data_IF_041242150856
#
_entry.id   IF_041242150856
#
_cell.length_a   1.000
_cell.length_b   1.000
_cell.length_c   1.000
_cell.angle_alpha   90.00
_cell.angle_beta   90.00
_cell.angle_gamma   90.00
#
_symmetry.space_group_name_H-M   'P 1'
#
loop_
_entity.id
_entity.type
_entity.pdbx_description
1 polymer ?
#
# COMPACT_ATOMS: atom_id res chain seq x y z
N UNK A 1 -8.57 -24.30 4.17
CA UNK A 1 -6.87 -23.34 4.47
C UNK A 1 -6.49 -22.62 3.42
N UNK A 2 -6.63 -22.64 1.97
CA UNK A 2 -6.44 -21.47 1.53
C UNK A 2 -6.59 -19.44 2.01
N UNK A 3 -8.24 -20.00 2.00
CA UNK A 3 -8.77 -18.42 2.66
C UNK A 3 -8.17 -17.95 3.65
N UNK A 4 -7.47 -18.47 4.47
CA UNK A 4 -6.51 -18.27 5.81
C UNK A 4 -4.95 -18.04 5.37
N UNK A 5 -4.67 -18.85 4.60
CA UNK A 5 -3.18 -17.80 3.75
C UNK A 5 -3.37 -16.84 3.38
N UNK A 6 -4.49 -16.68 2.45
CA UNK A 6 -4.31 -15.55 1.50
C UNK A 6 -5.11 -14.18 2.63
N UNK A 7 -5.95 -14.46 3.61
CA UNK A 7 -6.11 -13.70 4.19
C UNK A 7 -4.65 -13.38 5.10
N UNK A 8 -3.91 -13.53 5.59
CA UNK A 8 -2.50 -13.60 6.32
C UNK A 8 -1.34 -12.51 5.21
N UNK A 9 -1.72 -13.29 4.14
CA UNK A 9 -0.75 -12.12 3.35
C UNK A 9 -1.39 -10.88 2.48
N UNK A 10 -2.33 -10.87 2.70
CA UNK A 10 -3.22 -9.47 2.05
C UNK A 10 -3.04 -8.91 3.61
N UNK A 11 -2.88 -9.40 4.32
CA UNK A 11 -2.57 -8.30 5.98
C UNK A 11 -1.29 -8.27 6.33
N UNK A 12 -0.60 -8.69 5.62
CA UNK A 12 1.21 -8.40 5.46
C UNK A 12 1.66 -7.23 4.29
N UNK A 13 1.01 -7.63 3.26
CA UNK A 13 0.93 -6.79 2.35
C UNK A 13 0.63 -5.45 3.12
N UNK A 14 -0.60 -5.24 3.49
CA UNK A 14 -1.27 -4.19 3.70
C UNK A 14 -0.31 -3.33 4.81
N UNK A 15 0.38 -4.24 6.03
CA UNK A 15 1.20 -3.29 7.11
C UNK A 15 2.20 -3.28 6.12
N UNK A 16 2.97 -3.45 5.39
CA UNK A 16 4.30 -3.13 4.47
C UNK A 16 3.65 -1.49 3.96
N UNK A 17 2.66 -1.97 3.13
CA UNK A 17 2.39 -0.33 2.36
C UNK A 17 2.08 0.55 3.79
N UNK A 18 1.08 0.21 4.70
CA UNK A 18 1.26 0.99 5.69
C UNK A 18 2.69 1.83 6.37
N UNK A 19 3.78 1.46 6.21
CA UNK A 19 4.88 1.28 6.87
C UNK A 19 5.27 2.39 5.59
N UNK A 20 5.10 1.39 4.50
CA UNK A 20 6.18 2.33 3.20
C UNK A 20 5.12 3.41 2.64
N UNK A 21 4.32 4.25 3.01
CA UNK A 21 3.80 5.00 2.36
C UNK A 21 4.23 5.92 3.46
N UNK A 22 3.68 7.12 4.92
CA UNK A 22 3.92 7.65 5.57
C UNK A 22 5.46 7.38 5.76
N UNK A 23 6.04 6.40 6.17
CA UNK A 23 7.02 6.25 7.20
C UNK A 23 8.47 5.87 6.14
N UNK A 24 9.51 4.91 6.54
CA UNK A 24 10.63 4.51 6.58
C UNK A 24 10.76 5.17 4.47
N UNK A 25 9.88 4.45 3.68
CA UNK A 25 9.86 4.33 2.25
C UNK A 25 9.58 5.83 1.62
N UNK A 26 9.49 6.99 2.50
CA UNK A 26 10.03 8.25 2.45
C UNK A 26 11.16 8.62 1.76
N UNK A 27 12.22 8.17 2.45
CA UNK A 27 13.14 8.44 2.60
C UNK A 27 14.00 8.04 1.26
N UNK A 28 13.48 6.91 1.08
CA UNK A 28 13.75 6.09 -0.52
C UNK A 28 13.64 7.07 -1.76
N UNK A 29 12.59 7.56 -1.60
CA UNK A 29 12.09 8.81 -2.77
C UNK A 29 12.65 10.32 -2.45
N UNK A 30 12.93 10.63 -1.85
CA UNK A 30 13.29 11.88 -0.78
C UNK A 30 14.78 11.74 -0.10
N UNK A 31 15.92 11.38 -0.44
CA UNK A 31 17.25 11.41 0.26
C UNK A 31 17.51 12.57 0.57
N UNK A 32 18.10 12.93 1.57
CA UNK A 32 18.82 13.53 2.25
C UNK A 32 18.03 15.36 2.41
N UNK A 33 17.67 15.90 3.39
CA UNK A 33 17.71 17.03 4.41
C UNK A 33 18.58 17.76 3.97
N UNK A 34 19.54 17.98 4.08
CA UNK A 34 20.83 18.47 3.86
C UNK A 34 21.35 18.61 2.46
N UNK A 35 20.07 18.19 1.40
CA UNK A 35 20.73 18.44 -0.30
C UNK A 35 19.36 19.26 -0.73
N UNK A 36 18.66 19.75 -0.30
CA UNK A 36 17.08 20.12 -0.12
C UNK A 36 17.52 21.64 -1.25
N UNK A 37 18.61 22.16 -1.07
CA UNK A 37 18.91 23.08 -2.04
C UNK A 37 18.96 23.08 -3.64
N UNK A 38 18.93 21.69 -4.02
CA UNK A 38 18.30 21.22 -5.22
C UNK A 38 17.04 20.54 -5.43
N UNK A 39 15.98 21.06 -4.68
CA UNK A 39 14.83 21.30 -4.77
C UNK A 39 14.16 20.89 -6.13
N UNK A 40 14.13 19.76 -6.64
CA UNK A 40 14.22 19.80 -7.69
C UNK A 40 12.88 19.84 -8.46
N UNK A 41 12.30 20.59 -9.75
CA UNK A 41 10.50 20.59 -9.51
C UNK A 41 9.92 19.33 -9.49
N UNK A 42 10.31 18.39 -9.84
CA UNK A 42 9.89 17.07 -9.34
C UNK A 42 9.77 16.37 -7.75
N UNK A 43 10.62 16.80 -7.03
CA UNK A 43 10.25 16.48 -6.03
C UNK A 43 9.11 15.97 -4.96
N UNK A 44 8.25 17.27 -5.01
CA UNK A 44 7.23 16.75 -4.73
C UNK A 44 5.68 16.01 -5.00
N UNK A 45 5.96 16.09 -6.57
CA UNK A 45 5.41 15.10 -7.61
C UNK A 45 5.81 13.76 -7.35
N UNK A 46 6.88 13.54 -7.31
CA UNK A 46 7.32 12.07 -7.02
C UNK A 46 7.05 11.58 -5.31
N UNK A 47 7.23 12.46 -4.22
CA UNK A 47 6.65 12.17 -3.37
C UNK A 47 4.72 11.90 -3.47
N UNK A 48 4.27 12.55 -3.79
CA UNK A 48 2.88 12.53 -3.89
C UNK A 48 2.39 11.25 -4.97
N UNK A 49 3.39 10.86 -6.02
CA UNK A 49 2.99 9.88 -6.37
C UNK A 49 3.11 8.55 -5.68
N UNK A 50 4.47 8.66 -5.18
CA UNK A 50 4.84 7.61 -3.87
C UNK A 50 4.09 7.33 -3.29
N UNK A 51 3.13 8.18 -2.56
CA UNK A 51 1.88 7.90 -1.44
C UNK A 51 0.80 7.29 -2.26
N UNK A 52 0.40 8.09 -3.13
CA UNK A 52 -0.91 7.63 -4.12
C UNK A 52 -0.29 6.29 -4.68
N UNK A 53 0.86 5.85 -4.81
CA UNK A 53 1.07 4.35 -5.35
C UNK A 53 0.69 3.32 -4.27
N UNK A 54 1.16 3.66 -2.62
CA UNK A 54 0.69 2.92 -1.74
C UNK A 54 -0.68 2.65 -1.29
N UNK A 55 -1.32 4.07 -1.12
CA UNK A 55 -2.69 4.02 -1.00
C UNK A 55 -3.37 2.88 -2.18
N UNK A 56 -3.46 3.32 -3.33
CA UNK A 56 -3.11 1.93 -4.61
C UNK A 56 -3.45 0.49 -3.84
N UNK A 57 -2.18 0.17 -3.64
CA UNK A 57 -1.90 -1.12 -3.39
C UNK A 57 -3.06 -1.78 -2.11
N UNK A 58 -3.45 -0.41 -0.77
CA UNK A 58 -4.10 -0.57 -0.02
C UNK A 58 -5.62 -0.78 -0.39
N UNK A 59 -5.98 -0.47 -1.46
CA UNK A 59 -7.08 -0.34 -1.77
C UNK A 59 -7.57 -1.57 -2.66
N UNK A 60 -5.95 -1.70 -3.59
CA UNK A 60 -6.23 -3.20 -4.09
C UNK A 60 -6.80 -4.27 -3.20
N UNK A 61 -5.62 -4.47 -1.99
CA UNK A 61 -5.86 -5.42 -0.99
C UNK A 61 -7.36 -5.63 -0.44
N UNK A 62 -8.22 -4.63 -0.12
CA UNK A 62 -9.28 -3.93 0.11
C UNK A 62 -10.25 -4.91 -0.53
N UNK A 63 -9.59 -4.55 -1.75
CA UNK A 63 -10.79 -5.26 -3.01
C UNK A 63 -10.84 -6.09 -3.21
N UNK A 64 -9.73 -7.45 -3.32
CA UNK A 64 -9.28 -8.72 -3.52
C UNK A 64 -9.94 -9.11 -2.19
N UNK A 65 -9.59 -8.72 -0.89
CA UNK A 65 -10.58 -9.20 0.48
C UNK A 65 -11.78 -9.51 0.32
N UNK A 66 -12.48 -8.14 -0.42
CA UNK A 66 -14.04 -8.09 -0.90
C UNK A 66 -14.38 -9.45 -1.76
N UNK A 67 -14.57 -9.15 -2.64
CA UNK A 67 -13.99 -10.16 -3.50
C UNK A 67 -14.08 -11.99 -3.41
N UNK A 68 -12.59 -12.41 -2.50
CA UNK A 68 -12.44 -13.72 -2.41
C UNK A 68 -12.85 -13.40 -1.12
N UNK A 69 -12.67 -12.95 -0.01
CA UNK A 69 -13.06 -13.81 1.19
C UNK A 69 -14.56 -13.09 1.30
N UNK A 70 -15.08 -11.59 1.59
CA UNK A 70 -16.33 -11.68 1.97
C UNK A 70 -17.52 -12.06 0.55
N UNK A 71 -17.05 -11.94 -0.70
CA UNK A 71 -18.44 -12.25 -1.26
C UNK A 71 -18.71 -13.63 -1.10
N UNK A 72 -17.68 -14.31 -1.34
CA UNK A 72 -18.22 -15.79 -1.69
C UNK A 72 -18.39 -16.56 -0.06
N UNK A 73 -18.10 -15.86 1.01
CA UNK A 73 -18.46 -16.25 2.35
C UNK A 73 -20.28 -16.26 2.17
N UNK A 74 -20.66 -15.05 1.36
CA UNK A 74 -22.18 -14.92 1.13
C UNK A 74 -22.92 -15.93 0.34
N UNK A 75 -22.47 -16.27 -0.36
CA UNK A 75 -22.94 -17.10 -1.44
C UNK A 75 -22.71 -18.84 -1.17
N UNK A 76 -22.55 -18.67 -0.41
CA UNK A 76 -21.75 -20.11 0.83
C UNK A 76 -23.25 -20.83 1.63
N UNK A 77 -24.04 -19.94 2.11
CA UNK A 77 -24.86 -19.77 2.91
C UNK A 77 -26.14 -19.76 2.86
N UNK A 78 -26.48 -20.38 1.79
CA UNK A 78 -28.15 -20.43 0.91
C UNK A 78 -27.59 -21.79 0.60
#
# INVERSE_FOLDING_TARGET
MFKTRLSKILAVIFIFATIMGPGPGLYLVNPSPEDAASATFLGMPVLYAWAAFWFFVQAGVILVAYFKLWSKQENSSE
#
